data_IF_792493149400
#
_entry.id   IF_792493149400
#
_cell.length_a   1.000
_cell.length_b   1.000
_cell.length_c   1.000
_cell.angle_alpha   90.00
_cell.angle_beta   90.00
_cell.angle_gamma   90.00
#
_symmetry.space_group_name_H-M   'P 1'
#
loop_
_entity.id
_entity.type
_entity.pdbx_description
1 polymer ?
#
# COMPACT_ATOMS: atom_id res chain seq x y z
N UNK A 1 -16.75 1.74 -19.93
CA UNK A 1 -15.71 0.85 -19.17
C UNK A 1 -15.62 1.25 -17.61
N UNK A 2 -14.78 0.37 -16.56
CA UNK A 2 -14.80 0.82 -15.24
C UNK A 2 -13.75 1.52 -15.15
N UNK A 3 -13.14 2.74 -14.16
CA UNK A 3 -11.84 2.79 -13.79
C UNK A 3 -11.99 3.47 -12.27
N UNK A 4 -10.59 2.71 -11.84
CA UNK A 4 -10.38 3.04 -10.50
C UNK A 4 -8.82 3.44 -10.27
N UNK A 5 -8.94 4.84 -9.30
CA UNK A 5 -8.09 5.37 -8.81
C UNK A 5 -7.33 4.70 -7.30
N UNK A 6 -6.08 3.88 -7.31
CA UNK A 6 -5.28 3.21 -6.86
C UNK A 6 -4.64 3.32 -6.25
N UNK A 7 -4.22 3.39 -4.73
CA UNK A 7 -3.11 3.56 -3.72
C UNK A 7 -2.33 2.65 -3.72
N UNK A 8 -1.05 2.95 -3.36
CA UNK A 8 0.14 2.15 -3.56
C UNK A 8 0.15 0.94 -2.13
N UNK A 9 0.69 -0.49 -2.38
CA UNK A 9 0.15 -1.24 -1.67
C UNK A 9 0.47 -1.16 -0.07
N UNK A 10 2.10 -0.03 0.13
CA UNK A 10 2.42 0.06 1.23
C UNK A 10 1.50 1.31 1.93
N UNK A 11 0.49 1.76 1.66
CA UNK A 11 -0.30 2.79 2.42
C UNK A 11 -0.71 2.50 3.86
N UNK A 12 -0.14 2.81 4.80
CA UNK A 12 -0.01 2.88 5.83
C UNK A 12 -1.89 2.69 6.79
N UNK A 13 -2.99 3.04 6.47
CA UNK A 13 -3.92 2.50 6.44
C UNK A 13 -4.36 1.61 6.04
N UNK A 14 -4.01 0.55 4.65
CA UNK A 14 -4.06 -0.43 4.80
C UNK A 14 -3.58 -1.55 5.12
N UNK A 15 -2.40 -1.19 5.42
CA UNK A 15 -1.42 -1.90 6.14
C UNK A 15 -1.74 -2.26 7.69
N UNK A 16 -2.27 -1.33 8.36
CA UNK A 16 -2.90 -1.10 9.88
C UNK A 16 -4.08 -2.13 9.60
N UNK A 17 -5.00 -1.75 8.43
CA UNK A 17 -6.13 -2.61 8.39
C UNK A 17 -6.18 -4.26 8.75
N UNK A 18 -4.75 -4.22 7.62
CA UNK A 18 -4.68 -5.84 7.08
C UNK A 18 -4.14 -6.35 9.09
N UNK A 19 -3.29 -5.51 9.30
CA UNK A 19 -2.91 -6.01 11.16
C UNK A 19 -3.99 -6.26 12.07
N UNK A 20 -5.04 -5.63 11.83
CA UNK A 20 -6.01 -5.73 12.05
C UNK A 20 -7.50 -6.80 11.97
N UNK A 21 -7.00 -7.20 10.59
CA UNK A 21 -7.94 -8.40 10.71
C UNK A 21 -7.63 -9.51 11.20
N UNK A 22 -6.06 -9.33 10.70
CA UNK A 22 -5.18 -11.04 11.70
C UNK A 22 -5.20 -10.47 12.95
N UNK A 23 -5.36 -9.94 14.19
CA UNK A 23 -5.03 -9.72 14.78
C UNK A 23 -7.18 -10.28 15.29
N UNK A 24 -7.99 -9.63 14.92
CA UNK A 24 -9.26 -10.26 15.02
C UNK A 24 -9.86 -11.75 14.68
N UNK A 25 -8.99 -12.52 13.63
CA UNK A 25 -9.01 -14.15 13.68
C UNK A 25 -8.78 -14.34 14.64
N UNK A 26 -7.22 -13.80 15.07
CA UNK A 26 -6.38 -14.62 16.13
C UNK A 26 -7.03 -14.79 17.57
N UNK A 27 -7.76 -13.22 17.45
CA UNK A 27 -8.21 -13.12 19.55
C UNK A 27 -9.70 -14.29 19.22
N UNK A 28 -10.23 -14.75 18.01
CA UNK A 28 -11.21 -15.45 18.36
C UNK A 28 -11.73 -16.54 18.41
N UNK A 29 -10.02 -17.41 18.19
CA UNK A 29 -9.86 -18.66 18.69
C UNK A 29 -10.22 -19.27 17.33
N UNK A 30 -9.38 -20.79 17.29
CA UNK A 30 -10.28 -21.63 15.90
C UNK A 30 -10.92 -22.90 16.18
N UNK A 31 -11.81 -22.81 17.21
CA UNK A 31 -13.12 -23.56 17.18
C UNK A 31 -13.85 -23.10 16.45
N UNK A 32 -13.62 -23.96 14.97
CA UNK A 32 -14.86 -23.75 14.05
C UNK A 32 -16.27 -24.82 14.52
N UNK A 33 -16.64 -25.31 15.08
CA UNK A 33 -17.85 -25.57 15.72
C UNK A 33 -18.39 -24.77 16.18
N UNK A 34 -17.95 -23.66 16.79
CA UNK A 34 -18.93 -22.08 16.65
C UNK A 34 -19.72 -21.33 15.70
N UNK A 35 -20.75 -20.99 16.00
CA UNK A 35 -21.82 -20.55 15.06
C UNK A 35 -21.92 -19.23 15.24
N UNK A 36 -21.25 -18.26 14.68
CA UNK A 36 -21.24 -16.81 14.74
C UNK A 36 -21.80 -16.67 13.80
N UNK A 37 -23.07 -15.86 13.99
CA UNK A 37 -23.62 -14.99 12.53
C UNK A 37 -23.05 -13.68 12.07
N UNK A 38 -22.25 -12.72 13.19
CA UNK A 38 -21.63 -11.87 12.58
C UNK A 38 -20.22 -11.91 12.32
N UNK A 39 -19.77 -13.02 12.09
CA UNK A 39 -17.94 -13.27 12.28
C UNK A 39 -18.36 -13.66 10.33
N UNK A 40 -17.09 -12.38 10.32
CA UNK A 40 -16.37 -12.32 8.95
C UNK A 40 -15.53 -13.14 8.62
N UNK A 41 -15.67 -13.95 7.11
CA UNK A 41 -14.63 -14.92 7.08
C UNK A 41 -13.41 -13.72 6.61
N UNK A 42 -11.59 -14.45 6.71
CA UNK A 42 -10.57 -13.36 6.87
C UNK A 42 -10.64 -12.83 5.32
N UNK A 43 -10.97 -13.83 4.45
CA UNK A 43 -10.67 -12.91 2.97
C UNK A 43 -11.67 -11.18 2.74
N UNK A 44 -12.87 -11.67 3.16
CA UNK A 44 -14.02 -10.35 3.54
C UNK A 44 -13.44 -9.74 4.61
N UNK A 45 -12.88 -9.44 4.97
CA UNK A 45 -11.76 -8.76 6.31
C UNK A 45 -10.80 -8.14 5.65
N UNK A 46 -10.40 -8.77 4.53
CA UNK A 46 -8.92 -8.30 3.34
C UNK A 46 -9.87 -7.88 2.00
N UNK A 47 -10.95 -7.70 2.19
CA UNK A 47 -11.49 -7.25 0.80
C UNK A 47 -12.38 -5.45 1.43
N UNK A 48 -12.39 -6.24 2.56
CA UNK A 48 -13.12 -4.78 3.10
C UNK A 48 -12.06 -3.42 3.47
N UNK A 49 -11.06 -3.97 4.08
CA UNK A 49 -9.53 -3.53 3.87
C UNK A 49 -8.98 -2.43 2.39
N UNK A 50 -8.97 -3.51 1.76
CA UNK A 50 -9.01 -3.44 0.31
C UNK A 50 -9.84 -1.83 -0.53
N UNK A 51 -11.21 -2.42 -0.36
CA UNK A 51 -12.23 -1.63 -0.21
C UNK A 51 -12.12 -0.05 0.40
N UNK A 52 -11.83 0.14 1.65
CA UNK A 52 -11.91 1.26 2.46
C UNK A 52 -10.35 1.81 2.24
N UNK A 53 -9.40 1.73 1.46
CA UNK A 53 -7.98 2.03 1.50
C UNK A 53 -7.36 1.75 0.53
N UNK A 54 -6.98 0.77 -0.50
CA UNK A 54 -6.76 0.73 -1.89
C UNK A 54 -7.26 1.65 -2.76
N UNK A 55 -8.62 1.38 -2.74
CA UNK A 55 -9.49 2.70 -3.67
C UNK A 55 -9.27 3.71 -3.17
N UNK A 56 -9.07 4.76 -4.01
CA UNK A 56 -9.34 6.29 -3.73
C UNK A 56 -10.44 6.92 -4.05
N UNK A 57 -10.70 6.51 -5.33
CA UNK A 57 -11.80 6.76 -6.11
C UNK A 57 -12.62 5.96 -7.33
N UNK A 58 -13.64 6.02 -7.99
CA UNK A 58 -13.79 5.27 -9.28
C UNK A 58 -14.46 6.05 -10.15
N UNK A 59 -15.20 5.57 -11.37
CA UNK A 59 -15.74 5.82 -12.53
C UNK A 59 -16.32 4.72 -13.17
N UNK A 60 -17.41 4.39 -13.67
CA UNK A 60 -18.03 3.57 -14.50
C UNK A 60 -18.31 2.72 -13.65
N UNK A 61 -18.76 2.63 -12.31
CA UNK A 61 -19.27 1.68 -11.41
C UNK A 61 -20.72 1.50 -11.26
N UNK A 62 -21.68 0.70 -12.01
CA UNK A 62 -22.79 0.47 -11.98
C UNK A 62 -23.44 -0.69 -11.47
N UNK A 63 -24.25 -0.53 -10.32
CA UNK A 63 -25.04 -1.95 -9.54
C UNK A 63 -26.18 -1.98 -10.42
N UNK A 64 -26.45 -3.27 -10.80
CA UNK A 64 -27.94 -3.64 -11.25
C UNK A 64 -28.50 -3.74 -9.89
N UNK A 65 -29.78 -3.22 -9.55
CA UNK A 65 -30.69 -4.25 -8.39
C UNK A 65 -32.24 -4.28 -8.69
N UNK A 66 -32.52 -5.36 -8.25
CA UNK A 66 -33.90 -5.51 -8.03
C UNK A 66 -34.76 -4.49 -7.57
N UNK A 67 -35.65 -3.59 -8.19
CA UNK A 67 -36.66 -2.55 -7.77
C UNK A 67 -37.97 -2.98 -8.26
N UNK A 68 -38.89 -3.04 -7.68
CA UNK A 68 -39.85 -3.51 -8.27
C UNK A 68 -40.61 -4.87 -9.31
N UNK A 69 -39.48 -5.68 -9.06
CA UNK A 69 -39.52 -6.96 -10.10
C UNK A 69 -38.10 -6.39 -11.22
N UNK A 70 -38.20 -5.13 -11.30
CA UNK A 70 -37.46 -4.72 -12.40
C UNK A 70 -36.18 -4.36 -12.13
N UNK A 71 -34.97 -5.10 -12.85
CA UNK A 71 -33.49 -5.10 -13.03
C UNK A 71 -32.86 -2.73 -13.66
N UNK A 72 -32.96 -2.34 -12.06
CA UNK A 72 -32.61 -1.04 -12.45
C UNK A 72 -31.02 -1.02 -11.95
N UNK A 73 -30.48 -0.51 -12.97
CA UNK A 73 -28.94 -0.01 -13.19
C UNK A 73 -28.85 1.58 -13.28
N UNK A 74 -27.62 1.38 -11.79
CA UNK A 74 -27.53 2.79 -11.46
C UNK A 74 -25.97 2.74 -11.36
N UNK A 75 -25.41 4.49 -11.87
CA UNK A 75 -24.02 4.45 -11.34
C UNK A 75 -23.77 4.88 -10.10
N UNK A 76 -22.91 4.48 -9.64
CA UNK A 76 -22.52 4.66 -7.83
C UNK A 76 -21.06 5.36 -7.97
N UNK A 77 -21.57 6.12 -6.94
CA UNK A 77 -19.96 7.06 -6.44
C UNK A 77 -18.91 5.69 -5.70
N UNK A 78 -18.02 6.36 -5.70
CA UNK A 78 -17.30 5.26 -4.56
C UNK A 78 -17.33 6.17 -3.50
N UNK A 79 -17.72 4.99 -2.26
CA UNK A 79 -17.61 5.25 -0.69
C UNK A 79 -17.00 4.00 -0.72
N UNK A 80 -16.51 3.98 1.08
CA UNK A 80 -16.39 2.40 1.15
C UNK A 80 -16.97 1.39 1.50
N UNK A 81 -18.33 1.80 1.38
CA UNK A 81 -19.27 0.63 1.74
C UNK A 81 -20.16 0.38 0.34
N UNK A 82 -19.89 1.34 -0.58
CA UNK A 82 -20.27 0.49 -2.19
C UNK A 82 -18.96 -0.52 -2.18
N UNK A 83 -17.79 0.33 -2.42
CA UNK A 83 -16.50 -0.52 -2.31
C UNK A 83 -16.53 -2.05 -2.12
N UNK A 84 -16.80 -1.75 -0.62
CA UNK A 84 -17.20 -3.47 0.35
C UNK A 84 -18.37 -4.14 -0.55
N UNK A 85 -19.10 -3.67 -1.12
CA UNK A 85 -20.34 -4.26 -1.31
C UNK A 85 -19.86 -4.74 -2.87
N UNK A 86 -19.06 -4.32 -3.14
CA UNK A 86 -18.72 -4.46 -4.90
C UNK A 86 -17.86 -5.75 -4.92
N UNK A 87 -16.72 -5.64 -3.70
CA UNK A 87 -15.77 -6.68 -3.68
C UNK A 87 -16.19 -7.93 -2.90
N UNK A 88 -17.45 -7.65 -2.30
CA UNK A 88 -17.80 -9.02 -1.52
C UNK A 88 -19.05 -9.19 -2.70
N UNK A 89 -19.58 -8.93 -3.76
CA UNK A 89 -20.44 -9.29 -4.82
C UNK A 89 -20.13 -10.26 -5.74
N UNK A 90 -20.45 -11.83 -5.02
CA UNK A 90 -19.74 -13.35 -5.67
C UNK A 90 -18.74 -13.41 -6.43
N UNK A 91 -18.45 -13.98 -7.20
CA UNK A 91 -17.13 -14.44 -7.55
C UNK A 91 -16.58 -13.15 -8.60
N UNK A 92 -16.90 -12.51 -9.05
CA UNK A 92 -16.23 -11.08 -9.79
C UNK A 92 -15.74 -10.04 -8.83
N UNK A 93 -16.13 -10.19 -7.79
CA UNK A 93 -15.54 -9.27 -6.20
C UNK A 93 -13.97 -9.61 -6.05
N UNK A 94 -14.05 -10.88 -6.38
CA UNK A 94 -12.50 -11.37 -6.19
C UNK A 94 -11.84 -10.80 -7.19
N UNK A 95 -12.34 -11.18 -8.27
CA UNK A 95 -11.08 -10.96 -9.14
C UNK A 95 -10.84 -9.31 -9.53
N UNK A 96 -11.90 -8.54 -9.18
CA UNK A 96 -11.70 -6.85 -8.93
C UNK A 96 -10.89 -6.46 -7.77
N UNK A 97 -10.89 -7.20 -6.71
CA UNK A 97 -9.79 -7.46 -5.49
C UNK A 97 -8.49 -7.73 -6.11
N UNK A 98 -8.61 -8.91 -6.57
CA UNK A 98 -7.56 -8.66 -6.77
C UNK A 98 -6.34 -7.83 -8.15
N UNK A 99 -7.40 -7.78 -8.90
CA UNK A 99 -6.66 -6.83 -10.11
C UNK A 99 -6.65 -5.38 -9.10
N UNK A 100 -6.97 -4.51 -8.29
CA UNK A 100 -6.61 -3.73 -7.57
C UNK A 100 -5.86 -4.19 -6.62
N UNK A 101 -5.36 -5.01 -6.28
CA UNK A 101 -4.22 -5.43 -5.29
C UNK A 101 -2.85 -5.55 -6.31
N UNK A 102 -2.91 -5.90 -6.82
CA UNK A 102 -1.89 -6.33 -8.18
C UNK A 102 -1.50 -4.92 -8.66
N UNK A 103 -2.41 -3.99 -8.84
CA UNK A 103 -2.63 -2.66 -9.56
C UNK A 103 -1.39 -1.52 -8.10
N UNK A 104 -2.13 -2.11 -6.90
CA UNK A 104 -1.34 -1.27 -6.10
C UNK A 104 0.34 -1.91 -5.65
N UNK A 105 0.23 -3.28 -5.98
CA UNK A 105 1.75 -3.30 -5.82
C UNK A 105 2.58 -3.22 -6.93
N UNK A 106 2.51 -2.62 -8.24
CA UNK A 106 3.17 -2.59 -9.25
C UNK A 106 3.38 -0.39 -8.26
N UNK A 107 2.48 0.06 -8.60
CA UNK A 107 2.70 1.33 -7.92
C UNK A 107 3.79 1.57 -6.96
N UNK A 108 3.66 0.73 -5.97
CA UNK A 108 4.52 0.74 -4.91
C UNK A 108 6.02 0.33 -5.29
N UNK A 109 5.95 -0.70 -6.27
CA UNK A 109 7.34 -1.29 -7.05
C UNK A 109 8.02 -0.07 -7.46
N UNK A 110 7.10 0.54 -8.94
CA UNK A 110 7.68 1.73 -9.10
C UNK A 110 7.85 2.80 -7.92
N UNK A 111 7.40 3.42 -6.98
CA UNK A 111 7.82 4.39 -6.52
C UNK A 111 8.97 3.99 -5.39
N UNK A 112 9.18 2.43 -5.57
CA UNK A 112 10.47 2.06 -4.47
C UNK A 112 11.67 2.55 -5.29
N UNK A 113 11.60 2.04 -6.66
CA UNK A 113 12.87 1.89 -7.83
C UNK A 113 13.27 3.51 -7.99
N UNK A 114 11.85 4.45 -8.08
CA UNK A 114 12.16 5.91 -7.92
C UNK A 114 12.86 6.47 -7.04
N UNK A 115 12.41 5.92 -5.54
CA UNK A 115 13.31 6.30 -4.46
C UNK A 115 15.13 5.59 -4.03
N UNK A 116 14.93 4.48 -4.67
CA UNK A 116 16.10 4.07 -4.74
C UNK A 116 17.07 4.16 -5.70
N UNK A 117 16.54 4.65 -6.71
CA UNK A 117 17.25 5.71 -8.00
C UNK A 117 18.13 6.65 -7.39
N UNK A 118 16.85 7.65 -6.58
CA UNK A 118 17.12 9.06 -6.08
C UNK A 118 18.23 9.02 -5.11
N UNK A 119 17.99 7.98 -4.18
CA UNK A 119 18.80 7.75 -2.84
C UNK A 119 20.55 7.56 -2.86
N UNK A 120 20.14 6.12 -4.54
CA UNK A 120 21.87 6.17 -4.83
C UNK A 120 22.55 6.76 -5.74
N UNK A 121 22.29 8.15 -6.30
CA UNK A 121 22.54 9.08 -6.98
C UNK A 121 22.45 10.29 -5.80
N UNK A 122 22.60 9.93 -4.51
CA UNK A 122 23.36 10.96 -3.49
C UNK A 122 25.15 10.97 -3.88
N UNK A 123 25.17 12.16 -4.47
CA UNK A 123 26.57 12.76 -4.93
C UNK A 123 27.78 12.20 -3.30
N UNK A 124 29.13 11.84 -4.00
CA UNK A 124 30.22 11.38 -3.38
C UNK A 124 30.24 12.44 -1.96
N UNK A 125 30.53 12.02 -0.69
CA UNK A 125 30.76 12.57 0.30
C UNK A 125 31.43 13.53 0.05
N UNK A 126 31.62 14.64 0.53
CA UNK A 126 32.34 16.01 0.36
C UNK A 126 33.76 15.46 0.43
N UNK A 127 34.93 15.14 -0.38
CA UNK A 127 36.23 14.96 -0.44
C UNK A 127 36.73 15.94 0.17
N UNK A 128 36.68 16.25 1.27
CA UNK A 128 37.72 16.97 2.65
C UNK A 128 38.85 16.77 2.58
N UNK A 129 40.06 17.03 1.40
CA UNK A 129 40.90 17.05 0.89
C UNK A 129 41.90 17.95 2.56
N UNK A 130 42.33 16.70 3.31
CA UNK A 130 42.87 17.51 4.23
C UNK A 130 43.88 18.37 3.85
N UNK A 131 44.51 19.59 4.06
CA UNK A 131 44.67 20.32 3.49
C UNK A 131 46.66 19.93 4.64
N UNK A 132 47.23 18.85 3.80
CA UNK A 132 48.36 18.92 4.13
C UNK A 132 49.06 20.37 4.62
N UNK A 133 49.71 20.69 6.17
CA UNK A 133 50.76 21.48 6.74
C UNK A 133 51.57 21.15 5.90
N UNK A 134 52.65 22.07 4.75
CA UNK A 134 53.79 21.66 4.63
C UNK A 134 54.43 21.85 5.69
N UNK A 135 55.20 20.96 5.99
CA UNK A 135 56.25 21.18 7.38
C UNK A 135 57.17 21.76 6.86
N UNK A 136 57.33 23.34 7.58
CA UNK A 136 58.79 23.85 7.03
C UNK A 136 60.08 23.07 7.42
N UNK A 137 60.97 22.77 6.56
CA UNK A 137 62.26 22.23 6.99
C UNK A 137 62.97 23.33 8.23
N UNK A 138 63.29 23.46 8.84
CA UNK A 138 64.18 23.82 9.63
C UNK A 138 65.28 23.54 9.38
N UNK A 139 66.35 24.39 8.36
CA UNK A 139 67.65 24.18 8.63
C UNK A 139 68.04 24.05 9.68
N UNK A 140 69.21 23.04 10.57
CA UNK A 140 70.01 23.10 11.15
C UNK A 140 71.52 23.53 10.92
N UNK A 141 72.05 24.56 11.29
CA UNK A 141 72.88 25.32 11.42
C UNK A 141 73.98 24.30 12.43
N UNK A 142 75.10 23.05 12.05
CA UNK A 142 76.04 22.68 12.21
C UNK A 142 77.26 23.76 12.83
N UNK A 143 77.38 24.13 13.83
CA UNK A 143 78.47 24.96 14.53
C UNK A 143 79.52 24.21 15.23
N UNK A 144 80.40 23.77 14.94
CA UNK A 144 81.54 22.99 15.86
C UNK A 144 82.41 24.19 17.05
N UNK A 145 82.31 24.02 17.72
CA UNK A 145 83.76 23.87 18.77
C UNK A 145 83.47 23.36 20.08
#
# INVERSE_FOLDING_TARGET
>A
QAEFKVRGIAYKPFQVAIERAGNQISSKGYDVMVKDENAKLYHELLMDACAAHLIEDWKGVVFAEIVDGKTVESEKPYTPENASKLLNLGDIGISIWLFIKEQAQRIQEEADKDKALILGKSSSSTNTKKRMRRKRRMKSNKSSS
#
